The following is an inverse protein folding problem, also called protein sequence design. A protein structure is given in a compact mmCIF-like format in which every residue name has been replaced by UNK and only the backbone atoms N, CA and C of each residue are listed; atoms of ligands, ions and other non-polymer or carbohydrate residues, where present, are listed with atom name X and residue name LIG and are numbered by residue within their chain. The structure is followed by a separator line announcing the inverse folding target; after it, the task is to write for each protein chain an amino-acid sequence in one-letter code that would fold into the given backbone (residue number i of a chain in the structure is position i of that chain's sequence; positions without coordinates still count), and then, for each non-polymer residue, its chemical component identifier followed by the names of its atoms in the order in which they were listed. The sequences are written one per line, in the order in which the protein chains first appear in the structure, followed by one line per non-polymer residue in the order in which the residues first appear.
data_IF_472662911284
#
_entry.id   IF_472662911284
#
_cell.length_a   1.000
_cell.length_b   1.000
_cell.length_c   1.000
_cell.angle_alpha   90.00
_cell.angle_beta   90.00
_cell.angle_gamma   90.00
#
_symmetry.space_group_name_H-M   'P 1'
#
loop_
_entity.id
_entity.type
_entity.pdbx_description
1 polymer ?
#
# COMPACT_ATOMS: atom_id res chain seq x y z
N UNK A 1 9.87 24.71 14.77
CA UNK A 1 8.57 23.79 14.30
C UNK A 1 9.17 22.19 14.10
N UNK A 2 8.30 21.56 14.32
CA UNK A 2 8.58 20.26 15.23
C UNK A 2 8.29 19.26 13.73
N UNK A 3 9.38 18.93 12.83
CA UNK A 3 9.38 18.34 12.26
C UNK A 3 8.67 16.77 11.74
N UNK A 4 8.68 16.39 12.90
CA UNK A 4 7.80 15.02 12.85
C UNK A 4 6.91 15.26 12.99
N UNK A 5 5.86 16.27 13.61
CA UNK A 5 4.23 16.64 13.52
C UNK A 5 3.98 17.13 11.85
N UNK A 6 4.97 17.66 11.40
CA UNK A 6 4.62 17.87 9.73
C UNK A 6 5.11 17.09 8.81
N UNK A 7 5.62 16.39 8.93
CA UNK A 7 6.03 14.74 8.13
C UNK A 7 4.75 13.85 8.47
N UNK A 8 4.33 14.04 10.04
CA UNK A 8 2.97 13.22 10.18
C UNK A 8 1.52 13.30 9.70
N UNK A 9 1.86 14.77 9.28
CA UNK A 9 0.25 15.19 8.46
C UNK A 9 0.67 15.04 6.96
N UNK A 10 2.02 15.50 6.45
CA UNK A 10 2.09 15.19 5.13
C UNK A 10 2.00 13.55 4.62
N UNK A 11 2.18 12.64 5.79
CA UNK A 11 2.21 11.29 5.42
C UNK A 11 1.09 10.36 6.50
N UNK A 12 -0.08 10.89 6.17
CA UNK A 12 -1.41 11.04 6.93
C UNK A 12 -2.04 9.55 6.54
N UNK A 13 -1.65 8.70 5.87
CA UNK A 13 -2.46 7.62 5.02
C UNK A 13 -1.64 6.52 5.10
N UNK A 14 -2.84 5.40 5.12
CA UNK A 14 -2.41 3.81 5.41
C UNK A 14 -2.98 3.29 4.38
N UNK A 15 -2.36 2.64 3.89
CA UNK A 15 -3.06 1.75 2.21
C UNK A 15 -2.43 0.42 2.39
N UNK A 16 -3.83 -0.44 2.54
CA UNK A 16 -3.61 -2.25 2.62
C UNK A 16 -3.94 -2.22 1.46
N UNK A 17 -3.09 -3.34 0.72
CA UNK A 17 -3.40 -4.12 -0.30
C UNK A 17 -3.32 -5.72 0.16
N UNK A 18 -4.38 -6.27 -0.18
CA UNK A 18 -4.32 -7.56 -0.70
C UNK A 18 -4.38 -8.14 -1.81
N UNK A 19 -3.72 -9.08 -1.94
CA UNK A 19 -3.18 -9.86 -3.44
C UNK A 19 -3.66 -11.19 -3.48
N UNK A 20 -3.17 -11.74 -4.24
CA UNK A 20 -3.66 -13.00 -5.09
C UNK A 20 -1.91 -12.94 -5.09
N UNK A 21 -1.43 -14.54 -4.82
CA UNK A 21 0.04 -14.92 -4.84
C UNK A 21 0.11 -15.49 -6.19
N UNK A 22 0.03 -14.73 -7.52
CA UNK A 22 -0.29 -14.62 -8.59
C UNK A 22 1.02 -14.06 -9.13
N UNK A 23 1.82 -14.76 -10.10
CA UNK A 23 2.88 -13.94 -10.75
C UNK A 23 2.64 -12.51 -11.28
N UNK A 24 1.49 -12.92 -12.19
CA UNK A 24 0.76 -11.64 -13.37
C UNK A 24 0.36 -10.44 -11.91
N UNK A 25 -0.29 -10.76 -10.65
CA UNK A 25 -0.58 -10.03 -10.13
C UNK A 25 0.50 -9.13 -9.15
N UNK A 26 1.22 -10.00 -8.82
CA UNK A 26 2.50 -9.46 -7.98
C UNK A 26 3.41 -8.29 -8.93
N UNK A 27 3.30 -9.05 -10.42
CA UNK A 27 4.50 -7.90 -11.24
C UNK A 27 3.88 -6.57 -11.39
N UNK A 28 2.39 -7.02 -11.51
CA UNK A 28 1.26 -5.35 -11.88
C UNK A 28 1.43 -4.62 -10.75
N UNK A 29 1.27 -5.48 -9.44
CA UNK A 29 1.35 -4.24 -7.88
C UNK A 29 2.95 -3.80 -7.70
N UNK A 30 3.83 -4.60 -8.38
CA UNK A 30 5.42 -3.95 -8.34
C UNK A 30 5.48 -2.43 -9.17
N UNK A 31 4.56 -2.80 -10.53
CA UNK A 31 4.59 -1.96 -10.90
C UNK A 31 4.28 -0.60 -10.70
N UNK A 32 3.10 -0.56 -10.33
CA UNK A 32 2.14 0.50 -9.64
C UNK A 32 3.02 0.76 -8.29
N UNK A 33 3.53 0.34 -7.11
CA UNK A 33 4.12 0.67 -6.24
C UNK A 33 5.48 1.78 -6.56
N UNK A 34 6.41 0.95 -8.11
CA UNK A 34 7.36 1.99 -8.14
C UNK A 34 6.84 2.64 -9.21
N UNK A 35 6.02 3.23 -9.65
CA UNK A 35 5.44 4.60 -10.08
C UNK A 35 5.01 5.45 -9.21
N UNK A 36 4.61 5.05 -8.21
CA UNK A 36 4.20 6.06 -7.59
C UNK A 36 5.10 5.76 -6.03
N UNK A 37 6.69 5.88 -6.01
CA UNK A 37 7.47 5.38 -5.01
C UNK A 37 7.57 6.61 -4.31
N UNK A 38 7.78 7.98 -5.08
CA UNK A 38 7.69 9.23 -4.12
C UNK A 38 6.20 9.37 -3.16
N UNK A 39 5.67 8.76 -3.30
CA UNK A 39 4.44 8.96 -2.51
C UNK A 39 4.22 7.75 -0.94
N UNK A 40 5.48 6.99 -0.82
CA UNK A 40 5.34 5.84 -0.50
C UNK A 40 6.50 6.05 0.57
N UNK A 41 6.38 6.03 1.82
CA UNK A 41 7.33 6.40 2.81
C UNK A 41 7.46 4.57 3.34
N UNK A 42 6.59 4.20 3.87
CA UNK A 42 7.05 2.96 4.10
C UNK A 42 6.07 1.90 3.55
N UNK A 43 7.32 0.44 3.54
CA UNK A 43 6.43 -0.37 2.78
C UNK A 43 6.92 -1.50 3.45
N UNK A 44 5.42 -2.37 3.74
CA UNK A 44 5.82 -3.33 4.97
C UNK A 44 5.23 -4.86 3.77
N UNK A 45 5.58 -5.95 4.33
CA UNK A 45 5.10 -6.80 3.30
C UNK A 45 4.88 -7.62 4.01
N UNK A 46 3.47 -8.56 4.45
CA UNK A 46 3.40 -9.18 5.57
C UNK A 46 3.12 -10.81 5.36
N UNK A 47 3.97 -12.06 5.95
CA UNK A 47 3.69 -13.14 5.19
C UNK A 47 3.08 -13.83 6.55
N UNK A 48 2.37 -15.04 6.17
CA UNK A 48 1.67 -15.66 7.91
C UNK A 48 3.34 -16.74 8.12
N UNK A 49 3.69 -16.20 8.67
CA UNK A 49 5.07 -17.38 9.11
C UNK A 49 4.40 -18.47 10.05
N UNK A 50 5.09 -19.40 9.91
CA UNK A 50 4.36 -21.03 9.94
C UNK A 50 3.16 -21.64 9.67
N UNK A 51 2.67 -21.01 8.59
CA UNK A 51 2.20 -21.45 7.83
C UNK A 51 2.93 -22.10 6.58
N UNK A 52 2.77 -23.48 6.44
CA UNK A 52 3.46 -24.10 5.39
C UNK A 52 3.12 -23.30 3.82
N UNK A 53 3.68 -22.49 3.13
CA UNK A 53 3.47 -22.45 2.08
C UNK A 53 2.05 -22.17 1.49
N UNK A 54 1.33 -22.30 1.82
CA UNK A 54 0.46 -21.82 0.81
C UNK A 54 -1.03 -21.09 0.74
N UNK A 55 -0.19 -20.46 1.46
CA UNK A 55 -1.52 -18.64 1.65
C UNK A 55 -1.07 -18.59 -0.05
N UNK A 56 -2.02 -18.25 -0.60
CA UNK A 56 -2.42 -17.82 -1.83
C UNK A 56 -2.62 -16.15 -1.87
N UNK A 57 -2.32 -15.70 -0.66
CA UNK A 57 -2.75 -14.17 -0.87
C UNK A 57 -1.32 -13.57 -0.07
N UNK A 58 -0.88 -12.62 0.04
CA UNK A 58 0.09 -11.87 0.45
C UNK A 58 -0.60 -10.33 0.82
N UNK A 59 -0.55 -9.58 1.93
CA UNK A 59 -0.41 -8.57 2.35
C UNK A 59 0.43 -7.49 2.34
N UNK A 60 0.20 -6.23 2.15
CA UNK A 60 1.56 -5.14 2.12
C UNK A 60 0.63 -3.57 2.78
N UNK A 61 1.74 -3.62 3.52
CA UNK A 61 0.69 -2.38 4.35
C UNK A 61 1.62 -0.85 3.66
N UNK A 62 1.43 0.07 3.20
CA UNK A 62 2.01 1.11 2.54
C UNK A 62 1.84 2.43 3.64
N UNK A 63 2.40 3.87 4.05
CA UNK A 63 2.44 4.58 3.96
C UNK A 63 2.34 5.37 3.52
N UNK A 64 1.51 6.47 3.37
CA UNK A 64 1.38 7.13 1.63
C UNK A 64 1.61 8.23 2.02
N UNK A 65 2.62 9.23 1.99
CA UNK A 65 2.85 10.69 1.55
C UNK A 65 1.81 11.41 0.72
N UNK A 66 1.75 12.77 1.02
CA UNK A 66 0.63 13.70 -0.13
C UNK A 66 -0.70 14.34 -0.10
N UNK A 67 -1.42 14.27 -1.06
CA UNK A 67 -2.61 14.73 -0.84
C UNK A 67 -3.87 13.70 -1.18
N UNK A 68 -4.66 13.78 -0.10
CA UNK A 68 -5.72 13.27 -0.13
C UNK A 68 -5.85 12.37 -1.66
N UNK A 69 -5.88 13.19 -2.62
CA UNK A 69 -6.26 12.94 -4.55
C UNK A 69 -5.32 11.66 -4.66
N UNK A 70 -3.90 12.11 -3.98
CA UNK A 70 -2.74 11.14 -4.36
C UNK A 70 -2.80 9.70 -3.87
N UNK A 71 -3.41 9.75 -2.72
CA UNK A 71 -3.58 8.36 -2.23
C UNK A 71 -5.08 8.04 -2.56
N UNK A 72 -5.93 8.40 -2.98
CA UNK A 72 -7.01 8.11 -3.71
C UNK A 72 -6.73 7.24 -4.88
N UNK A 73 -5.54 8.28 -6.08
CA UNK A 73 -5.52 7.82 -7.17
C UNK A 73 -4.79 6.24 -6.65
N UNK A 74 -3.84 6.34 -5.98
CA UNK A 74 -3.17 4.91 -5.97
C UNK A 74 -4.02 3.75 -5.95
N UNK A 75 -4.88 4.15 -4.28
CA UNK A 75 -6.32 3.15 -4.33
C UNK A 75 -6.77 2.49 -5.50
N UNK A 76 -7.47 3.74 -6.02
CA UNK A 76 -8.52 3.29 -7.81
C UNK A 76 -7.55 2.47 -8.44
N UNK A 77 -6.03 3.08 -8.63
CA UNK A 77 -5.36 2.45 -9.64
C UNK A 77 -4.80 0.82 -9.21
N UNK A 78 -4.39 0.47 -7.64
CA UNK A 78 -4.46 -0.86 -7.66
C UNK A 78 -5.75 -1.63 -7.22
N UNK A 79 -6.95 -1.28 -7.03
CA UNK A 79 -7.98 -1.72 -7.12
C UNK A 79 -8.65 -2.17 -8.25
N UNK A 80 -8.13 -1.38 -9.67
CA UNK A 80 -8.18 -1.78 -10.90
C UNK A 80 -7.44 -3.31 -10.96
N UNK A 81 -6.77 -3.60 -10.44
CA UNK A 81 -5.47 -4.45 -11.00
C UNK A 81 -6.70 -5.82 -10.58
N UNK A 82 -6.83 -7.05 -11.39
CA UNK A 82 -7.20 -8.33 -10.96
C UNK A 82 -7.11 -8.87 -9.80
N UNK A 83 -7.81 -9.46 -8.79
CA UNK A 83 -7.26 -10.12 -7.82
C UNK A 83 -6.49 -9.58 -6.83
N UNK A 84 -6.81 -8.00 -6.69
CA UNK A 84 -6.46 -7.16 -5.73
C UNK A 84 -7.39 -6.61 -4.97
N UNK A 85 -7.62 -6.44 -3.83
CA UNK A 85 -7.95 -5.63 -2.87
C UNK A 85 -7.38 -4.53 -2.43
N UNK A 86 -7.77 -3.48 -1.86
CA UNK A 86 -7.16 -2.22 -1.25
C UNK A 86 -8.09 -1.95 -0.70
N UNK A 87 -8.02 -1.04 0.38
CA UNK A 87 -7.91 0.09 1.58
C UNK A 87 -7.23 0.92 1.94
N UNK A 88 -8.05 2.06 1.95
CA UNK A 88 -7.51 3.46 2.41
C UNK A 88 -7.97 4.00 3.78
N UNK A 89 -7.06 4.21 4.82
CA UNK A 89 -7.02 4.70 5.94
C UNK A 89 -6.63 5.76 5.91
N UNK A 90 -7.47 6.77 6.90
CA UNK A 90 -6.68 8.15 7.05
C UNK A 90 -6.25 8.01 8.28
N UNK A 91 -5.12 8.82 8.69
CA UNK A 91 -4.64 8.83 9.77
C UNK A 91 -5.09 10.30 10.78
N UNK A 92 -6.10 10.09 11.84
CA UNK A 92 -6.58 11.56 12.13
C UNK A 92 -6.32 11.45 13.34
N UNK A 93 -4.92 12.03 13.64
CA UNK A 93 -5.13 11.37 15.32
C UNK A 93 -4.55 12.64 16.22
#
# INVERSE_FOLDING_TARGET
MIGGVAMMEQCGYILAILQENRVETATKVQEILTQNGCNIRVRLGLHDAGLESCSNSGMILLQICGEKAEAENLLMTLKAVPHVKAKLMSLDF
#
